data_IF_642726729666
#
_entry.id   IF_642726729666
#
_cell.length_a   1.000
_cell.length_b   1.000
_cell.length_c   1.000
_cell.angle_alpha   90.00
_cell.angle_beta   90.00
_cell.angle_gamma   90.00
#
_symmetry.space_group_name_H-M   'P 1'
#
loop_
_entity.id
_entity.type
_entity.pdbx_description
1 polymer ?
#
# COMPACT_ATOMS: atom_id res chain seq x y z
N UNK A 1 3.14 18.32 -9.32
CA UNK A 1 3.27 16.98 -9.66
C UNK A 1 2.08 16.37 -8.73
N UNK A 2 1.00 16.18 -9.30
CA UNK A 2 0.15 15.76 -8.40
C UNK A 2 0.29 14.02 -7.75
N UNK A 3 0.39 13.95 -6.57
CA UNK A 3 0.63 12.14 -6.29
C UNK A 3 -0.80 11.41 -6.55
N UNK A 4 -1.30 10.61 -7.17
CA UNK A 4 -1.99 9.80 -7.25
C UNK A 4 -2.73 10.00 -5.70
N UNK A 5 -4.11 9.68 -6.00
CA UNK A 5 -5.09 9.53 -5.26
C UNK A 5 -5.86 7.98 -5.36
N UNK A 6 -5.80 7.19 -4.51
CA UNK A 6 -5.96 6.01 -4.58
C UNK A 6 -7.40 5.37 -3.62
N UNK A 7 -7.62 4.50 -3.58
CA UNK A 7 -8.48 3.69 -2.41
C UNK A 7 -7.24 2.88 -1.72
N UNK A 8 -7.61 2.68 -0.45
CA UNK A 8 -7.13 1.63 0.67
C UNK A 8 -7.68 0.68 1.23
N UNK A 9 -7.47 -0.32 0.84
CA UNK A 9 -8.29 -2.10 1.29
C UNK A 9 -7.33 -2.66 2.33
N UNK A 10 -7.71 -2.57 3.30
CA UNK A 10 -7.17 -3.69 4.77
C UNK A 10 -7.92 -5.12 4.22
N UNK A 11 -6.74 -5.94 3.71
CA UNK A 11 -7.21 -7.37 3.44
C UNK A 11 -6.58 -8.19 4.88
N UNK A 12 -5.51 -7.83 5.69
CA UNK A 12 -4.99 -8.59 7.09
C UNK A 12 -5.70 -9.04 7.63
N UNK A 13 -5.94 -9.92 8.56
CA UNK A 13 -7.00 -10.15 9.99
C UNK A 13 -7.82 -9.00 10.05
N UNK A 14 -8.74 -9.43 10.07
CA UNK A 14 -9.92 -8.06 10.47
C UNK A 14 -10.96 -8.22 11.94
N UNK A 15 -9.22 -8.40 12.86
CA UNK A 15 -9.31 -8.60 14.33
C UNK A 15 -9.20 -7.47 15.19
N UNK A 16 -9.53 -6.83 16.52
CA UNK A 16 -9.16 -5.74 17.35
C UNK A 16 -7.66 -6.35 17.80
N UNK A 17 -7.48 -7.44 17.92
CA UNK A 17 -6.05 -8.39 17.98
C UNK A 17 -5.33 -8.29 17.10
N UNK A 18 -5.27 -7.30 16.00
CA UNK A 18 -4.26 -7.16 14.89
C UNK A 18 -3.53 -5.94 15.34
N UNK A 19 -1.92 -6.08 15.38
CA UNK A 19 -1.37 -5.00 14.98
C UNK A 19 -1.34 -3.77 14.26
N UNK A 20 -2.62 -3.87 13.37
CA UNK A 20 -2.80 -3.11 12.40
C UNK A 20 -4.50 -2.85 12.41
N UNK A 21 -5.07 -2.98 13.70
CA UNK A 21 -6.10 -2.92 13.94
C UNK A 21 -7.53 -2.05 13.54
N UNK A 22 -6.13 -0.50 13.60
CA UNK A 22 -6.11 0.80 13.75
C UNK A 22 -6.64 1.15 12.05
N UNK A 23 -5.89 0.68 11.04
CA UNK A 23 -5.62 0.63 9.58
C UNK A 23 -7.06 -0.58 9.12
N UNK A 24 -7.66 -1.10 9.85
CA UNK A 24 -8.86 -1.34 9.10
C UNK A 24 -10.17 -0.75 9.36
N UNK A 25 -10.01 -0.04 10.67
CA UNK A 25 -11.43 1.09 10.84
C UNK A 25 -10.99 1.96 9.22
N UNK A 26 -9.86 2.26 8.68
CA UNK A 26 -9.69 3.03 7.68
C UNK A 26 -10.14 2.61 6.25
N UNK A 27 -10.26 1.15 5.94
CA UNK A 27 -10.50 0.56 4.89
C UNK A 27 -12.05 1.54 3.80
N UNK A 28 -11.26 1.11 2.38
CA UNK A 28 -12.21 2.03 1.64
C UNK A 28 -12.14 3.59 2.00
N UNK A 29 -10.89 3.99 2.81
CA UNK A 29 -10.70 5.48 2.30
C UNK A 29 -9.94 5.97 1.65
N UNK A 30 -10.03 6.96 0.64
CA UNK A 30 -9.03 7.84 -0.05
C UNK A 30 -7.84 7.67 0.28
N UNK A 31 -6.53 7.75 -0.35
CA UNK A 31 -5.41 7.59 -0.12
C UNK A 31 -4.41 8.36 -0.85
N UNK A 32 -3.33 9.42 -0.60
CA UNK A 32 -2.49 9.83 -1.18
C UNK A 32 -1.24 9.19 -1.20
N UNK A 33 -0.49 8.48 -2.30
CA UNK A 33 0.73 7.97 -2.13
C UNK A 33 1.62 8.36 -2.20
N UNK A 34 2.59 8.53 -1.35
CA UNK A 34 3.94 9.61 -1.06
C UNK A 34 4.70 8.88 -2.02
N UNK A 35 5.23 7.20 -2.02
CA UNK A 35 6.69 6.97 -2.63
C UNK A 35 6.62 5.62 -2.26
N UNK A 36 7.33 4.60 -2.80
CA UNK A 36 7.92 3.37 -2.84
C UNK A 36 8.61 3.46 -1.25
N UNK A 37 8.59 2.04 -0.53
CA UNK A 37 9.19 2.07 0.99
C UNK A 37 9.52 0.78 0.78
N UNK A 38 10.98 0.39 1.23
CA UNK A 38 11.72 -0.77 1.39
C UNK A 38 10.92 -1.66 2.30
N UNK A 39 10.16 -2.68 1.82
CA UNK A 39 9.16 -3.85 3.07
C UNK A 39 10.86 -3.77 4.38
N UNK A 40 9.65 -4.74 5.35
CA UNK A 40 10.70 -4.99 6.59
C UNK A 40 11.67 -7.07 6.38
N UNK A 41 12.42 -7.13 6.93
CA UNK A 41 13.23 -8.51 6.57
C UNK A 41 11.98 -9.21 6.23
N UNK A 42 11.40 -9.53 6.67
CA UNK A 42 10.28 -10.48 6.72
C UNK A 42 8.75 -10.19 5.83
N UNK A 43 8.85 -9.24 5.35
CA UNK A 43 7.98 -8.86 4.55
C UNK A 43 8.33 -9.09 2.97
N UNK A 44 7.40 -9.72 1.90
CA UNK A 44 7.27 -10.27 0.95
C UNK A 44 6.41 -9.15 0.06
N UNK A 45 6.94 -8.21 -1.31
CA UNK A 45 6.15 -7.25 -2.12
C UNK A 45 6.51 -6.17 -1.38
N UNK A 46 5.58 -5.62 -2.92
CA UNK A 46 6.15 -4.12 -2.74
C UNK A 46 5.16 -3.25 -1.62
N UNK A 47 5.99 -2.23 -0.86
CA UNK A 47 4.95 -1.51 -0.10
C UNK A 47 4.71 -0.08 -0.84
N UNK A 48 4.04 1.06 -0.02
CA UNK A 48 4.04 2.20 -0.18
C UNK A 48 3.56 3.08 0.94
N UNK A 49 4.36 4.48 1.35
CA UNK A 49 3.84 4.90 1.71
C UNK A 49 2.72 6.19 1.56
N UNK A 50 1.71 5.75 2.57
CA UNK A 50 0.61 6.42 1.90
C UNK A 50 0.13 7.46 2.86
N UNK A 51 -0.76 8.33 2.64
CA UNK A 51 -1.29 9.46 3.64
C UNK A 51 -2.66 9.54 3.79
N UNK A 52 -3.35 9.22 4.58
CA UNK A 52 -4.85 9.38 4.72
C UNK A 52 -5.34 10.97 5.31
N UNK A 53 -6.51 11.07 4.95
CA UNK A 53 -6.91 12.41 4.98
C UNK A 53 -6.98 12.96 6.36
N UNK A 54 -6.71 12.25 7.39
CA UNK A 54 -6.94 12.78 8.69
C UNK A 54 -5.43 12.90 9.15
N UNK A 55 -5.05 12.54 8.28
CA UNK A 55 -3.41 13.62 7.81
C UNK A 55 -2.48 11.99 8.56
N UNK A 56 -2.64 10.49 9.12
CA UNK A 56 -2.29 9.68 9.29
C UNK A 56 -1.11 9.11 7.62
N UNK A 57 0.06 8.77 8.24
CA UNK A 57 0.59 8.03 7.30
C UNK A 57 0.92 6.54 7.72
N UNK A 58 1.39 5.66 6.99
CA UNK A 58 1.18 4.09 7.17
C UNK A 58 1.96 4.04 6.18
N UNK A 59 2.84 2.47 6.34
CA UNK A 59 3.18 1.56 4.80
C UNK A 59 2.03 0.63 4.62
N UNK A 60 1.61 0.29 3.72
CA UNK A 60 0.48 -0.29 2.90
C UNK A 60 1.54 -1.34 2.09
N UNK A 61 0.73 -2.48 1.77
CA UNK A 61 1.02 -3.69 0.51
C UNK A 61 0.66 -3.02 -1.05
N UNK A 62 1.18 -3.47 -1.98
CA UNK A 62 0.48 -2.77 -3.32
C UNK A 62 -0.75 -3.67 -3.51
N UNK A 63 -1.47 -4.66 -3.45
CA UNK A 63 -2.38 -5.19 -3.35
C UNK A 63 -3.40 -4.50 -2.71
N UNK A 64 -2.81 -3.53 -1.36
CA UNK A 64 -3.83 -2.90 -0.47
C UNK A 64 -4.33 -1.64 -1.49
N UNK A 65 -3.75 -1.42 -2.44
CA UNK A 65 -4.61 -0.39 -3.29
C UNK A 65 -4.77 -0.70 -4.52
N UNK A 66 -6.13 -1.28 -4.19
CA UNK A 66 -6.70 -1.90 -5.63
C UNK A 66 -6.56 -1.08 -7.06
N UNK A 67 -6.69 0.53 -7.39
CA UNK A 67 -6.99 0.88 -8.15
C UNK A 67 -5.34 1.84 -8.50
N UNK A 68 -4.29 1.08 -7.70
CA UNK A 68 -3.18 2.21 -8.08
C UNK A 68 -2.17 0.88 -9.02
N UNK A 69 -2.35 1.92 -9.93
CA UNK A 69 -1.45 1.39 -10.87
C UNK A 69 0.51 2.03 -10.93
N UNK A 70 0.99 1.36 -10.31
CA UNK A 70 2.53 1.66 -10.17
C UNK A 70 2.80 2.28 -11.47
N UNK A 71 3.04 4.06 -11.97
CA UNK A 71 4.03 4.15 -13.47
C UNK A 71 5.21 3.62 -13.18
N UNK A 72 5.71 3.11 -12.75
CA UNK A 72 7.03 2.24 -12.85
C UNK A 72 6.96 0.66 -13.61
N UNK A 73 7.51 0.97 -14.85
CA UNK A 73 7.46 0.06 -15.57
C UNK A 73 7.66 -1.53 -14.99
N UNK A 74 6.83 -2.49 -15.07
CA UNK A 74 6.98 -4.02 -14.73
C UNK A 74 8.24 -4.98 -15.49
N UNK A 75 9.36 -4.86 -14.60
CA UNK A 75 11.00 -5.20 -14.84
C UNK A 75 9.91 -6.23 -15.49
N UNK A 76 10.62 -6.47 -17.23
CA UNK A 76 10.49 -7.34 -18.04
C UNK A 76 10.37 -8.85 -17.39
N UNK A 77 9.82 -10.11 -17.66
CA UNK A 77 11.06 -10.95 -17.75
C UNK A 77 12.40 -11.42 -17.94
N UNK A 78 13.08 -11.91 -17.18
CA UNK A 78 14.87 -12.37 -17.68
C UNK A 78 14.39 -13.36 -18.61
N UNK A 79 14.06 -13.71 -19.42
CA UNK A 79 14.29 -15.53 -20.39
C UNK A 79 16.19 -15.31 -19.97
N UNK A 80 15.93 -16.66 -19.50
CA UNK A 80 17.02 -17.43 -19.49
C UNK A 80 17.52 -18.35 -20.55
N UNK A 81 18.43 -17.75 -21.74
CA UNK A 81 18.88 -18.37 -22.80
C UNK A 81 19.17 -19.74 -22.19
#
# INVERSE_FOLDING_TARGET
MSRPNTLFEYHCWESEQSSDAHLWKRTRQQVMVLHEIIPGPNDEGLMFLVRFDDGLEAGVFADELPLFVSPLPLKQEVSYS
#
